data_IF_700676527948
#
_entry.id   IF_700676527948
#
_cell.length_a   1.000
_cell.length_b   1.000
_cell.length_c   1.000
_cell.angle_alpha   90.00
_cell.angle_beta   90.00
_cell.angle_gamma   90.00
#
_symmetry.space_group_name_H-M   'P 1'
#
loop_
_entity.id
_entity.type
_entity.pdbx_description
1 polymer ?
#
# COMPACT_ATOMS: atom_id res chain seq x y z
N UNK A 1 7.36 19.87 -9.17
CA UNK A 1 7.53 18.16 -8.13
C UNK A 1 7.78 17.18 -8.98
N UNK A 2 8.67 16.20 -8.52
CA UNK A 2 8.49 14.69 -8.99
C UNK A 2 7.07 14.42 -8.88
N UNK A 3 6.58 13.31 -10.10
CA UNK A 3 5.26 13.63 -10.75
C UNK A 3 4.96 11.87 -9.66
N UNK A 4 4.07 10.95 -9.23
CA UNK A 4 3.56 9.56 -8.55
C UNK A 4 3.04 8.59 -9.67
N UNK A 5 3.82 7.73 -10.02
CA UNK A 5 3.39 6.51 -10.61
C UNK A 5 3.18 5.70 -9.80
N UNK A 6 2.04 4.59 -10.33
CA UNK A 6 1.72 3.45 -10.32
C UNK A 6 2.22 2.14 -11.28
N UNK A 7 2.65 1.31 -10.41
CA UNK A 7 2.98 0.11 -11.76
C UNK A 7 1.57 -0.69 -11.68
N UNK A 8 1.96 -1.54 -12.74
CA UNK A 8 0.45 -2.24 -13.01
C UNK A 8 -0.17 -3.18 -12.28
N UNK A 9 0.98 -3.64 -11.34
CA UNK A 9 0.16 -4.51 -10.07
C UNK A 9 -0.24 -4.07 -9.26
N UNK A 10 0.02 -2.51 -8.61
CA UNK A 10 -0.17 -1.46 -7.23
C UNK A 10 -1.44 -1.20 -8.35
N UNK A 11 -2.24 -1.33 -9.51
CA UNK A 11 -3.28 -0.81 -10.29
C UNK A 11 -4.19 -1.89 -9.89
N UNK A 12 -3.90 -3.09 -10.63
CA UNK A 12 -4.75 -4.15 -10.82
C UNK A 12 -5.41 -4.41 -9.40
N UNK A 13 -4.64 -4.38 -8.06
CA UNK A 13 -4.68 -4.95 -7.17
C UNK A 13 -6.19 -3.99 -6.43
N UNK A 14 -5.41 -2.57 -6.66
CA UNK A 14 -7.01 -1.25 -6.22
C UNK A 14 -8.10 -1.69 -6.86
N UNK A 15 -8.45 -1.95 -8.66
CA UNK A 15 -9.28 -2.23 -9.21
C UNK A 15 -9.71 -3.25 -8.48
N UNK A 16 -9.03 -4.60 -8.52
CA UNK A 16 -9.49 -5.99 -7.87
C UNK A 16 -10.36 -6.27 -6.86
N UNK A 17 -9.76 -5.32 -5.92
CA UNK A 17 -10.55 -4.75 -4.66
C UNK A 17 -12.04 -4.00 -4.52
N UNK A 18 -11.87 -2.73 -5.43
CA UNK A 18 -13.33 -1.92 -5.66
C UNK A 18 -14.33 -3.24 -6.40
N UNK A 19 -13.72 -3.86 -7.54
CA UNK A 19 -14.99 -4.83 -8.18
C UNK A 19 -14.93 -5.85 -7.26
N UNK A 20 -14.37 -6.48 -6.06
CA UNK A 20 -14.82 -7.66 -4.70
C UNK A 20 -16.00 -6.57 -4.09
N UNK A 21 -16.04 -6.38 -3.82
CA UNK A 21 -16.53 -5.08 -3.20
C UNK A 21 -17.50 -3.54 -3.75
N UNK A 22 -18.40 -3.77 -4.60
CA UNK A 22 -19.02 -3.20 -5.33
C UNK A 22 -19.69 -2.36 -4.67
N UNK A 23 -20.56 -2.76 -3.26
CA UNK A 23 -21.71 -2.01 -2.81
C UNK A 23 -21.21 -1.10 -1.62
N UNK A 24 -19.83 -1.28 -0.95
CA UNK A 24 -19.43 -0.53 -0.39
C UNK A 24 -18.08 0.12 -0.38
N UNK A 25 -17.36 1.15 0.26
CA UNK A 25 -16.50 2.01 0.27
C UNK A 25 -14.84 0.54 0.73
N UNK A 26 -13.96 0.78 -0.04
CA UNK A 26 -12.80 0.30 -0.16
C UNK A 26 -12.00 1.25 0.25
N UNK A 27 -10.47 0.60 0.87
CA UNK A 27 -9.59 1.52 1.18
C UNK A 27 -7.95 0.38 1.01
N UNK A 28 -7.26 0.98 0.83
CA UNK A 28 -5.79 0.62 1.34
C UNK A 28 -4.49 1.35 1.12
N UNK A 29 -3.66 0.59 1.53
CA UNK A 29 -1.86 1.84 1.01
C UNK A 29 -1.39 1.68 0.39
N UNK A 30 -0.62 2.23 -0.18
CA UNK A 30 0.20 2.03 -1.59
C UNK A 30 1.62 2.02 -0.82
N UNK A 31 2.32 1.63 -1.38
CA UNK A 31 3.50 0.76 -1.57
C UNK A 31 4.45 1.48 -2.24
N UNK A 32 6.01 2.02 -2.01
CA UNK A 32 7.31 2.17 -2.67
C UNK A 32 8.28 1.58 -2.15
N UNK A 33 9.09 1.51 -3.21
CA UNK A 33 10.53 0.90 -2.92
C UNK A 33 11.09 2.39 -2.02
N UNK A 34 11.91 1.82 -1.44
CA UNK A 34 12.76 2.68 0.29
C UNK A 34 13.76 3.01 -0.51
N UNK A 35 13.77 4.07 -1.59
CA UNK A 35 14.98 5.05 -1.81
C UNK A 35 16.60 4.72 -1.18
N UNK A 36 17.53 4.44 -1.62
CA UNK A 36 18.79 4.67 -0.85
C UNK A 36 19.48 6.15 -0.86
N UNK A 37 19.19 6.33 0.43
CA UNK A 37 19.75 7.97 0.38
C UNK A 37 20.99 8.61 -0.72
N UNK A 38 20.45 9.35 -2.01
CA UNK A 38 21.35 9.60 -2.99
C UNK A 38 22.45 10.33 -2.31
N UNK A 39 23.48 10.46 -2.58
CA UNK A 39 24.49 11.40 -2.54
C UNK A 39 24.67 12.98 -3.58
N UNK A 40 23.50 13.00 -4.42
CA UNK A 40 23.71 13.80 -5.65
C UNK A 40 22.75 14.98 -5.59
N UNK A 41 22.86 15.77 -5.85
CA UNK A 41 21.94 17.05 -6.01
C UNK A 41 21.51 16.88 -7.35
N UNK A 42 20.73 16.25 -7.66
CA UNK A 42 20.31 16.46 -8.92
C UNK A 42 19.12 17.35 -9.29
N UNK A 43 19.68 18.68 -10.47
CA UNK A 43 18.61 19.77 -9.97
C UNK A 43 17.29 19.44 -10.17
N UNK A 44 16.11 20.44 -9.21
CA UNK A 44 15.38 20.59 -9.77
C UNK A 44 14.77 20.78 -10.76
N UNK A 45 13.88 20.51 -12.14
CA UNK A 45 13.24 20.54 -13.31
C UNK A 45 14.15 20.48 -14.44
N UNK A 46 15.04 19.15 -14.39
CA UNK A 46 15.51 18.30 -15.57
C UNK A 46 14.53 17.56 -16.06
N UNK A 47 14.66 16.70 -16.92
CA UNK A 47 14.17 15.60 -17.78
C UNK A 47 14.30 13.96 -16.98
N UNK A 48 15.25 14.21 -15.83
CA UNK A 48 15.07 13.60 -14.69
C UNK A 48 14.83 13.45 -13.56
N UNK A 49 13.34 14.25 -13.12
CA UNK A 49 12.86 14.43 -11.99
C UNK A 49 12.37 13.51 -11.56
N UNK A 50 12.90 13.16 -10.35
CA UNK A 50 12.68 11.50 -9.86
C UNK A 50 11.20 10.92 -9.25
N UNK A 51 10.80 10.10 -10.34
CA UNK A 51 9.13 9.95 -9.59
C UNK A 51 9.03 8.51 -8.18
N UNK A 52 8.48 9.08 -7.68
CA UNK A 52 7.80 8.15 -6.35
C UNK A 52 7.25 6.98 -7.23
N UNK A 53 7.47 5.81 -7.69
CA UNK A 53 6.72 4.75 -7.87
C UNK A 53 6.31 3.89 -7.28
N UNK A 54 4.71 3.39 -7.37
CA UNK A 54 4.05 2.53 -6.01
C UNK A 54 3.87 1.55 -7.05
N UNK A 55 4.96 0.52 -6.63
CA UNK A 55 5.39 -0.46 -6.70
C UNK A 55 4.34 -2.08 -6.17
N UNK A 56 3.49 -1.45 -5.51
CA UNK A 56 2.13 -2.39 -4.57
C UNK A 56 1.04 -1.77 -3.98
N UNK A 57 0.05 -2.21 -4.36
CA UNK A 57 -1.31 -1.95 -2.66
C UNK A 57 -1.35 -3.05 -2.40
N UNK A 58 -1.88 -2.84 -0.70
CA UNK A 58 -2.24 -3.72 0.60
C UNK A 58 -3.95 -3.01 0.78
N UNK A 59 -5.12 -4.05 -0.17
CA UNK A 59 -5.68 -3.93 -0.01
C UNK A 59 -6.22 -3.87 1.74
N UNK A 60 -6.86 -3.05 2.86
CA UNK A 60 -7.25 -2.70 4.37
C UNK A 60 -8.76 -3.45 4.54
N UNK A 61 -9.74 -2.25 3.77
CA UNK A 61 -10.70 -2.99 4.87
C UNK A 61 -12.08 -2.66 3.63
N UNK A 62 -13.12 -2.67 3.92
CA UNK A 62 -14.15 -2.99 3.22
C UNK A 62 -15.34 -2.83 4.15
N UNK A 63 -16.65 -1.54 3.55
CA UNK A 63 -17.50 -0.96 4.15
C UNK A 63 -17.42 0.07 5.08
N UNK A 64 -17.48 -0.21 6.42
CA UNK A 64 -17.65 1.10 7.42
C UNK A 64 -15.89 1.68 7.77
N UNK A 65 -15.58 2.17 6.78
CA UNK A 65 -14.51 3.01 6.86
C UNK A 65 -14.33 3.76 8.05
N UNK A 66 -15.07 4.30 8.36
CA UNK A 66 -15.17 5.21 9.65
C UNK A 66 -15.17 5.15 11.25
N UNK A 67 -14.62 3.65 11.36
CA UNK A 67 -14.94 2.82 12.98
C UNK A 67 -13.55 3.33 13.68
N UNK A 68 -13.18 4.44 14.61
CA UNK A 68 -12.25 4.59 15.23
C UNK A 68 -11.14 3.34 15.47
N UNK A 69 -11.91 1.87 15.87
CA UNK A 69 -10.68 0.89 15.85
C UNK A 69 -10.04 0.51 14.58
N UNK A 70 -10.73 0.79 12.99
CA UNK A 70 -10.05 0.46 12.46
C UNK A 70 -9.21 1.47 11.59
N UNK A 71 -9.65 2.70 12.22
CA UNK A 71 -8.34 3.99 11.67
C UNK A 71 -7.41 4.18 12.64
N UNK A 72 -7.35 3.23 13.93
CA UNK A 72 -6.53 2.91 14.85
C UNK A 72 -5.37 2.20 14.30
N UNK A 73 -5.80 0.94 14.18
CA UNK A 73 -5.28 0.07 13.37
C UNK A 73 -4.17 0.43 11.83
N UNK A 74 -5.25 1.36 11.25
CA UNK A 74 -4.42 1.64 10.04
C UNK A 74 -3.56 2.76 10.05
N UNK A 75 -3.57 3.96 10.94
CA UNK A 75 -2.59 4.91 11.95
C UNK A 75 -1.29 3.90 12.43
N UNK A 76 -1.89 3.05 13.30
CA UNK A 76 -0.73 2.06 13.61
C UNK A 76 0.09 1.35 13.15
N UNK A 77 -0.26 0.73 11.99
CA UNK A 77 0.20 0.36 11.04
C UNK A 77 1.44 1.16 10.16
N UNK A 78 0.81 2.34 10.52
CA UNK A 78 1.15 3.68 9.27
C UNK A 78 2.44 4.08 10.50
N UNK A 79 2.08 4.53 12.20
CA UNK A 79 3.20 4.79 13.08
C UNK A 79 4.39 3.91 13.02
N UNK A 80 4.34 2.73 13.36
CA UNK A 80 5.20 1.44 13.64
C UNK A 80 6.14 1.90 12.53
N UNK A 81 6.49 2.33 10.87
CA UNK A 81 7.31 2.56 10.06
C UNK A 81 8.08 3.90 10.50
N UNK A 82 7.93 4.71 11.98
CA UNK A 82 8.87 5.92 12.03
C UNK A 82 10.00 5.52 12.76
N UNK A 83 9.69 4.46 13.76
CA UNK A 83 11.24 4.30 14.52
C UNK A 83 12.53 3.88 14.44
N UNK A 84 12.47 3.99 12.91
CA UNK A 84 14.01 4.39 12.76
C UNK A 84 14.63 5.51 12.20
N UNK A 85 14.31 6.59 13.18
CA UNK A 85 15.04 7.60 13.14
C UNK A 85 16.42 7.23 13.55
N UNK A 86 17.90 7.96 12.24
CA UNK A 86 19.39 7.68 12.73
C UNK A 86 19.54 7.69 14.31
N UNK A 87 19.70 6.84 14.96
CA UNK A 87 20.70 6.91 15.87
C UNK A 87 21.67 6.14 15.33
N UNK A 88 22.86 6.52 14.56
CA UNK A 88 24.43 6.16 14.09
C UNK A 88 24.85 6.25 15.70
N UNK A 89 25.07 4.92 16.69
CA UNK A 89 25.47 4.28 16.79
C UNK A 89 27.16 4.67 16.65
N UNK A 90 27.96 5.06 17.91
CA UNK A 90 29.73 5.16 17.41
C UNK A 90 30.09 4.12 17.73
N UNK A 91 30.88 3.28 16.07
CA UNK A 91 31.42 2.59 16.67
C UNK A 91 32.99 2.35 17.85
N UNK A 92 32.24 1.49 18.91
CA UNK A 92 33.06 1.12 19.76
C UNK A 92 32.64 -0.16 20.67
N UNK A 93 33.97 -0.92 20.52
CA UNK A 93 34.50 -1.83 20.95
C UNK A 93 33.39 -3.03 21.65
N UNK A 94 34.26 -4.04 21.29
CA UNK A 94 33.58 -5.65 22.04
C UNK A 94 33.64 -5.83 23.86
N UNK A 95 32.89 -6.39 24.52
CA UNK A 95 33.28 -6.77 25.74
C UNK A 95 31.58 -7.60 25.63
N UNK A 96 32.24 -8.86 26.37
CA UNK A 96 31.40 -10.06 26.39
C UNK A 96 30.05 -10.32 27.09
N UNK A 97 29.49 -11.44 26.65
CA UNK A 97 27.73 -12.04 27.40
C UNK A 97 28.04 -12.18 28.58
N UNK A 98 27.43 -11.72 29.42
CA UNK A 98 27.01 -12.13 30.62
C UNK A 98 25.25 -13.49 30.35
N UNK A 99 25.27 -13.89 31.55
CA UNK A 99 24.34 -15.34 30.80
C UNK A 99 23.10 -14.84 31.80
N UNK A 100 21.96 -14.89 31.52
CA UNK A 100 20.70 -15.04 31.73
C UNK A 100 19.47 -15.92 31.53
N UNK A 101 19.79 -17.18 32.50
CA UNK A 101 18.58 -18.08 33.21
C UNK A 101 17.71 -18.41 31.83
N UNK A 102 17.81 -19.46 31.36
CA UNK A 102 16.82 -20.43 30.30
C UNK A 102 15.88 -21.38 31.51
N UNK A 103 15.00 -21.31 31.35
CA UNK A 103 14.04 -21.71 31.95
C UNK A 103 13.72 -22.87 30.55
N UNK A 104 14.29 -24.62 31.08
CA UNK A 104 13.65 -25.42 30.69
C UNK A 104 12.13 -25.61 30.49
N UNK A 105 11.49 -26.12 29.43
CA UNK A 105 10.59 -26.67 29.63
C UNK A 105 10.55 -27.53 28.66
N UNK A 106 11.17 -28.63 28.85
CA UNK A 106 11.15 -29.75 27.78
C UNK A 106 9.93 -30.56 27.60
N UNK A 107 9.33 -30.96 26.84
CA UNK A 107 8.98 -31.22 26.09
C UNK A 107 7.95 -32.04 24.63
N UNK A 108 8.98 -32.38 24.29
CA UNK A 108 8.81 -33.20 22.83
C UNK A 108 7.77 -33.48 21.70
N UNK A 109 7.14 -32.85 20.53
CA UNK A 109 6.58 -33.59 19.59
C UNK A 109 7.40 -32.76 18.49
N UNK A 110 8.07 -34.35 17.34
CA UNK A 110 8.44 -33.21 16.19
C UNK A 110 7.46 -33.54 14.92
N UNK A 111 6.26 -32.15 15.61
CA UNK A 111 5.29 -31.44 14.05
C UNK A 111 4.74 -30.50 14.36
N UNK A 112 5.77 -29.73 14.94
CA UNK A 112 5.43 -28.36 15.14
C UNK A 112 5.09 -27.22 14.03
N UNK A 113 4.06 -26.82 13.02
CA UNK A 113 3.59 -25.97 12.33
C UNK A 113 3.59 -25.09 12.77
N UNK A 114 5.13 -24.10 12.61
CA UNK A 114 5.29 -23.04 12.91
C UNK A 114 3.67 -22.02 12.94
N UNK A 115 3.01 -21.79 13.80
CA UNK A 115 1.93 -20.89 14.22
C UNK A 115 2.53 -19.43 13.06
N UNK A 116 1.64 -19.63 11.51
CA UNK A 116 2.02 -18.58 11.17
C UNK A 116 1.33 -17.21 10.83
N UNK A 117 1.59 -16.61 12.74
CA UNK A 117 1.65 -15.14 12.91
C UNK A 117 2.12 -14.30 11.46
N UNK A 118 1.58 -14.07 10.79
CA UNK A 118 1.79 -12.89 9.61
C UNK A 118 2.39 -11.41 10.72
N UNK A 119 3.80 -10.96 10.05
CA UNK A 119 4.22 -9.77 10.66
C UNK A 119 2.62 -8.82 9.99
N UNK A 120 3.27 -7.70 11.38
CA UNK A 120 2.37 -6.61 11.03
C UNK A 120 3.12 -5.64 9.78
N UNK A 121 2.14 -4.97 9.11
CA UNK A 121 2.80 -4.57 7.26
C UNK A 121 3.84 -4.11 8.07
N UNK A 122 4.16 -2.96 8.62
CA UNK A 122 5.04 -2.13 8.67
C UNK A 122 6.33 -3.00 8.55
N UNK A 123 6.51 -4.23 9.81
CA UNK A 123 7.19 -5.21 9.48
C UNK A 123 7.98 -5.72 8.15
N UNK A 124 6.43 -6.52 7.49
CA UNK A 124 6.88 -6.67 6.63
C UNK A 124 7.37 -6.13 5.12
N UNK A 125 6.72 -4.42 5.53
CA UNK A 125 7.48 -3.68 4.50
C UNK A 125 8.98 -3.34 4.65
N UNK A 126 9.27 -3.27 6.19
CA UNK A 126 10.91 -2.84 6.51
C UNK A 126 11.68 -4.43 5.39
N UNK A 127 11.41 -5.70 5.76
CA UNK A 127 11.79 -7.08 5.01
C UNK A 127 11.84 -6.91 3.73
N UNK A 128 10.89 -6.30 3.10
CA UNK A 128 11.14 -6.63 1.33
C UNK A 128 11.63 -4.97 1.16
N UNK A 129 12.48 -3.71 1.79
CA UNK A 129 13.35 -2.71 1.99
C UNK A 129 11.47 -1.95 1.03
N UNK A 130 10.41 -1.74 0.80
CA UNK A 130 9.22 -1.17 1.07
C UNK A 130 9.34 0.17 2.01
N UNK A 131 8.80 1.04 2.31
CA UNK A 131 7.81 2.04 2.54
C UNK A 131 6.15 2.49 2.03
N UNK A 132 5.48 2.43 3.23
CA UNK A 132 4.52 2.74 3.01
C UNK A 132 4.52 4.91 2.31
N UNK A 133 3.60 4.64 1.37
CA UNK A 133 4.07 5.62 0.38
C UNK A 133 3.06 6.64 0.06
N UNK A 134 1.40 6.00 0.18
CA UNK A 134 0.47 6.55 -0.31
C UNK A 134 -1.15 6.00 0.56
N UNK A 135 -1.92 6.31 0.16
CA UNK A 135 -3.10 5.48 0.50
C UNK A 135 -4.17 5.55 -0.68
N UNK A 136 -5.37 4.92 -0.66
CA UNK A 136 -6.11 4.80 -1.50
C UNK A 136 -7.63 4.75 -0.94
N UNK A 137 -8.80 5.31 -1.84
CA UNK A 137 -9.61 4.88 -1.15
C UNK A 137 -10.93 5.69 -2.29
N UNK A 138 -11.87 4.07 -2.29
CA UNK A 138 -13.13 4.33 -3.16
C UNK A 138 -14.09 4.52 -1.77
N UNK A 139 -15.15 5.55 -2.67
CA UNK A 139 -16.24 5.62 -1.67
C UNK A 139 -17.00 5.13 -2.12
N UNK A 140 -18.42 4.78 -1.46
CA UNK A 140 -19.74 3.95 -1.26
C UNK A 140 -20.35 4.40 -2.92
N UNK A 141 -20.62 5.80 -2.38
CA UNK A 141 -21.62 6.67 -3.49
C UNK A 141 -20.64 6.47 -4.73
N UNK A 142 -21.08 5.95 -5.81
CA UNK A 142 -20.74 6.18 -7.23
C UNK A 142 -19.97 7.93 -7.84
N UNK A 143 -20.72 8.64 -7.56
CA UNK A 143 -20.74 9.79 -7.88
C UNK A 143 -19.59 10.91 -7.00
N UNK A 144 -19.40 10.03 -5.87
CA UNK A 144 -18.82 11.54 -4.92
C UNK A 144 -17.22 10.39 -5.05
N UNK A 145 -16.13 11.26 -5.75
CA UNK A 145 -14.77 10.86 -5.62
C UNK A 145 -13.82 11.77 -4.83
N UNK A 146 -14.10 12.71 -3.98
CA UNK A 146 -13.83 13.34 -3.00
C UNK A 146 -12.89 12.78 -1.83
N UNK A 147 -12.35 13.22 -1.38
CA UNK A 147 -11.24 12.73 0.08
C UNK A 147 -12.29 13.17 1.41
N UNK A 148 -12.86 11.94 2.01
CA UNK A 148 -13.20 12.61 3.42
C UNK A 148 -12.38 12.26 4.71
N UNK A 149 -12.86 12.96 5.81
CA UNK A 149 -12.01 13.34 6.85
C UNK A 149 -11.25 12.29 6.78
N UNK A 150 -11.54 11.24 6.91
CA UNK A 150 -10.85 9.83 7.48
C UNK A 150 -9.24 9.36 6.19
N UNK A 151 -9.41 9.53 4.94
CA UNK A 151 -8.76 9.57 4.05
C UNK A 151 -7.63 10.31 4.22
N UNK A 152 -8.09 12.03 4.00
CA UNK A 152 -7.32 13.42 4.51
C UNK A 152 -6.50 12.69 5.91
N UNK A 153 -6.94 12.43 6.85
CA UNK A 153 -6.13 11.87 8.17
C UNK A 153 -5.25 11.36 8.53
N UNK A 154 -5.38 9.67 7.47
CA UNK A 154 -4.35 9.04 7.09
C UNK A 154 -3.24 9.19 6.23
N UNK A 155 -4.27 10.00 5.22
CA UNK A 155 -2.77 10.58 4.43
C UNK A 155 -1.54 11.36 5.01
N UNK A 156 -2.16 11.95 5.48
CA UNK A 156 -1.50 13.17 6.33
C UNK A 156 -0.84 12.64 7.34
N UNK A 157 -1.27 11.39 8.19
CA UNK A 157 -0.03 10.78 8.92
C UNK A 157 1.20 10.02 8.24
N UNK A 158 0.51 9.41 6.84
CA UNK A 158 1.83 8.89 6.01
C UNK A 158 2.77 10.02 5.96
N UNK A 159 1.98 11.19 5.15
CA UNK A 159 3.23 12.61 4.77
C UNK A 159 4.10 12.99 5.69
N UNK A 160 3.72 12.88 7.06
CA UNK A 160 4.57 12.81 8.09
C UNK A 160 5.64 12.41 8.12
N UNK A 161 5.71 10.84 7.40
CA UNK A 161 7.07 10.33 7.52
C UNK A 161 7.29 9.87 6.27
N UNK A 162 7.07 10.40 5.27
CA UNK A 162 7.15 10.27 3.13
C UNK A 162 6.68 11.53 2.86
N UNK A 163 7.59 12.53 2.11
CA UNK A 163 7.57 13.66 2.05
C UNK A 163 6.30 13.39 0.41
N UNK A 164 6.57 12.48 -0.36
CA UNK A 164 6.41 12.40 -1.62
C UNK A 164 4.93 11.53 -1.28
N UNK A 165 4.11 11.92 -0.25
CA UNK A 165 2.54 10.93 -0.27
C UNK A 165 1.96 11.27 -1.30
N UNK A 166 1.09 10.61 -1.31
CA UNK A 166 -0.01 10.30 -2.29
C UNK A 166 -1.97 9.84 -1.97
N UNK A 167 -2.72 10.55 -1.86
CA UNK A 167 -3.59 9.91 -1.82
C UNK A 167 -5.18 9.98 -2.85
N UNK A 168 -5.20 8.50 -3.04
CA UNK A 168 -5.74 8.33 -4.40
C UNK A 168 -6.91 8.33 -4.16
N UNK A 169 -7.71 8.53 -5.16
CA UNK A 169 -9.32 8.21 -4.82
C UNK A 169 -9.66 7.99 -6.28
N UNK A 170 -10.29 6.71 -6.09
CA UNK A 170 -11.26 5.64 -7.55
C UNK A 170 -12.57 6.36 -7.77
N UNK A 171 -12.36 6.84 -8.90
CA UNK A 171 -13.69 7.13 -9.53
C UNK A 171 -14.64 6.08 -10.05
N UNK A 172 -15.69 5.48 -9.32
CA UNK A 172 -16.84 4.88 -9.84
C UNK A 172 -17.37 5.04 -11.03
N UNK A 173 -17.17 6.10 -11.13
CA UNK A 173 -18.10 6.63 -12.29
C UNK A 173 -17.82 6.25 -13.53
N UNK A 174 -15.81 5.81 -13.61
CA UNK A 174 -15.19 5.06 -14.73
C UNK A 174 -15.17 4.44 -14.58
N UNK A 175 -15.02 2.97 -13.24
CA UNK A 175 -15.22 1.74 -13.31
C UNK A 175 -15.69 1.19 -14.15
N UNK A 176 -15.20 0.12 -14.80
CA UNK A 176 -15.64 -0.77 -15.95
C UNK A 176 -15.22 -1.94 -16.15
N UNK A 177 -15.81 -3.17 -16.25
CA UNK A 177 -15.18 -4.47 -16.08
C UNK A 177 -13.74 -4.37 -17.21
N UNK A 178 -13.59 -3.41 -18.74
CA UNK A 178 -13.19 -3.70 -20.08
C UNK A 178 -11.71 -2.15 -19.56
N UNK A 179 -11.77 -1.63 -18.25
CA UNK A 179 -11.16 -0.39 -17.71
C UNK A 179 -10.87 0.33 -18.82
N UNK A 180 -11.63 1.15 -19.62
CA UNK A 180 -11.78 2.12 -21.02
C UNK A 180 -10.40 3.22 -20.64
N UNK A 181 -10.99 3.61 -19.42
CA UNK A 181 -9.93 4.77 -19.16
C UNK A 181 -9.10 4.32 -17.72
N UNK A 182 -8.48 5.29 -17.07
CA UNK A 182 -7.73 5.30 -15.16
C UNK A 182 -8.88 5.93 -14.55
N UNK A 183 -9.29 4.96 -13.89
CA UNK A 183 -10.25 5.19 -12.75
C UNK A 183 -9.86 5.47 -11.54
N UNK A 184 -8.99 6.94 -11.67
CA UNK A 184 -8.29 7.54 -10.66
C UNK A 184 -8.14 9.04 -10.40
N UNK A 185 -8.38 9.88 -9.12
CA UNK A 185 -7.80 10.79 -9.05
C UNK A 185 -6.96 11.19 -7.69
N UNK A 186 -5.30 11.53 -8.43
CA UNK A 186 -4.56 11.50 -7.63
C UNK A 186 -4.46 13.14 -6.85
N UNK A 187 -4.15 12.77 -5.32
CA UNK A 187 -4.39 14.09 -4.52
C UNK A 187 -2.88 14.11 -4.02
N UNK A 188 -2.60 15.54 -3.73
CA UNK A 188 -0.82 15.50 -3.19
C UNK A 188 -1.31 16.86 -2.01
N UNK A 189 -0.34 16.47 -1.13
CA UNK A 189 -0.11 17.23 -0.12
C UNK A 189 0.52 18.52 -0.31
N UNK A 190 -0.17 19.91 -0.01
CA UNK A 190 0.49 21.23 -0.57
C UNK A 190 0.02 22.02 0.48
N UNK A 191 0.75 22.38 1.63
CA UNK A 191 0.40 23.93 2.32
C UNK A 191 -0.71 23.40 3.09
N UNK A 192 -0.76 21.99 4.10
CA UNK A 192 -1.64 21.44 4.89
C UNK A 192 -3.06 21.09 4.24
N UNK A 193 -2.92 21.33 2.93
CA UNK A 193 -3.67 20.89 1.68
C UNK A 193 -3.72 19.79 0.79
N UNK A 194 -4.86 18.65 0.99
CA UNK A 194 -4.99 17.53 -0.33
C UNK A 194 -5.39 18.67 -1.65
N UNK A 195 -4.53 18.83 -2.55
CA UNK A 195 -5.16 18.98 -3.67
C UNK A 195 -5.19 18.28 -5.08
N UNK A 196 -6.24 18.12 -5.44
CA UNK A 196 -6.34 17.09 -6.72
C UNK A 196 -5.25 17.62 -7.93
N UNK A 197 -4.54 16.71 -8.23
CA UNK A 197 -4.10 16.44 -9.52
C UNK A 197 -4.51 16.97 -11.12
N UNK A 198 -3.74 17.27 -12.14
CA UNK A 198 -4.68 17.41 -13.61
C UNK A 198 -5.03 15.89 -13.76
N UNK A 199 -6.73 15.29 -14.06
CA UNK A 199 -7.49 14.13 -14.39
C UNK A 199 -6.90 13.86 -15.30
N UNK A 200 -6.26 14.20 -16.53
CA UNK A 200 -5.55 14.07 -17.49
C UNK A 200 -4.27 13.32 -17.62
N UNK A 201 -3.34 13.74 -16.41
CA UNK A 201 -2.12 13.21 -16.13
C UNK A 201 -2.37 11.68 -16.16
N UNK A 202 -1.20 10.93 -17.03
CA UNK A 202 -0.89 9.42 -16.94
C UNK A 202 -0.05 9.13 -15.22
N UNK A 203 -0.99 8.41 -14.74
CA UNK A 203 -0.12 7.69 -13.39
C UNK A 203 0.23 6.69 -13.57
N UNK A 204 -0.09 6.02 -14.74
CA UNK A 204 0.11 4.82 -14.57
C UNK A 204 1.85 4.72 -15.08
N UNK A 205 2.76 3.70 -14.94
CA UNK A 205 3.93 3.28 -15.45
C UNK A 205 3.80 3.44 -17.46
N UNK A 206 3.20 2.39 -17.23
CA UNK A 206 2.07 1.89 -18.82
C UNK A 206 1.05 1.58 -18.72
N UNK A 207 0.42 2.69 -19.29
CA UNK A 207 -1.63 2.65 -19.21
C UNK A 207 -1.77 1.12 -19.96
N UNK A 208 -1.77 1.43 -21.28
CA UNK A 208 -1.88 0.01 -21.99
C UNK A 208 -2.03 -1.11 -20.93
N UNK A 209 -0.81 -1.33 -20.88
CA UNK A 209 -0.18 -2.34 -20.51
C UNK A 209 -1.29 -2.62 -19.05
N UNK A 210 -1.41 -2.09 -18.21
CA UNK A 210 -2.03 -1.77 -16.97
C UNK A 210 -3.81 -1.77 -16.97
N UNK A 211 -3.93 -1.17 -17.97
CA UNK A 211 -5.24 -1.63 -18.67
C UNK A 211 -5.77 -2.95 -19.42
N UNK A 212 -4.76 -3.51 -20.16
CA UNK A 212 -5.01 -5.39 -20.68
C UNK A 212 -5.19 -6.35 -19.44
N UNK A 213 -4.10 -6.08 -18.72
CA UNK A 213 -4.12 -6.55 -17.45
C UNK A 213 -5.21 -6.81 -16.17
N UNK A 214 -5.46 -5.63 -16.24
CA UNK A 214 -6.68 -5.24 -15.29
C UNK A 214 -8.14 -6.17 -15.87
N UNK A 215 -8.15 -5.97 -17.27
CA UNK A 215 -9.74 -6.02 -17.88
C UNK A 215 -9.36 -7.73 -18.19
N UNK A 216 -8.61 -8.19 -18.29
CA UNK A 216 -8.15 -9.92 -18.08
C UNK A 216 -7.84 -10.37 -16.87
N UNK A 217 -7.88 -9.86 -15.94
CA UNK A 217 -7.76 -10.04 -14.29
C UNK A 217 -9.79 -9.86 -14.00
N UNK A 218 -10.20 -9.15 -14.30
CA UNK A 218 -11.62 -8.81 -13.86
C UNK A 218 -12.18 -9.84 -14.72
N UNK A 219 -11.88 -10.12 -16.08
CA UNK A 219 -12.91 -11.03 -16.78
C UNK A 219 -12.49 -12.60 -16.06
N UNK A 220 -11.15 -12.84 -15.70
CA UNK A 220 -11.36 -14.06 -15.12
C UNK A 220 -11.92 -14.44 -13.63
N UNK A 221 -12.81 -13.21 -13.14
CA UNK A 221 -12.96 -13.31 -11.88
C UNK A 221 -11.22 -12.66 -10.77
N UNK A 222 -10.21 -12.73 -10.94
CA UNK A 222 -9.57 -12.90 -9.65
C UNK A 222 -9.82 -12.02 -8.57
N UNK A 223 -10.76 -10.99 -8.63
CA UNK A 223 -10.91 -10.21 -7.78
C UNK A 223 -11.76 -11.10 -6.35
N UNK A 224 -12.16 -12.49 -6.93
CA UNK A 224 -12.83 -13.11 -5.85
C UNK A 224 -12.13 -13.82 -5.21
N UNK A 225 -10.33 -13.90 -5.42
CA UNK A 225 -9.40 -14.68 -4.61
C UNK A 225 -8.98 -13.88 -3.87
N UNK A 226 -8.94 -12.18 -4.28
CA UNK A 226 -8.27 -11.08 -3.52
C UNK A 226 -8.77 -11.61 -1.97
N UNK A 227 -7.44 -11.27 -1.27
CA UNK A 227 -7.30 -11.08 0.07
C UNK A 227 -7.20 -10.26 0.65
N UNK A 228 -7.69 -9.09 0.66
CA UNK A 228 -7.48 -7.55 2.18
C UNK A 228 -7.65 -8.41 3.91
N UNK A 229 -7.21 -6.88 3.97
CA UNK A 229 -7.02 -6.95 5.41
C UNK A 229 -7.88 -7.49 6.71
N UNK A 230 -9.27 -7.14 6.42
CA UNK A 230 -10.82 -7.45 6.97
C UNK A 230 -11.02 -8.92 6.84
N UNK A 231 -10.20 -9.67 5.56
CA UNK A 231 -10.30 -11.00 5.59
C UNK A 231 -9.25 -11.69 6.12
N UNK A 232 -7.99 -10.99 6.66
CA UNK A 232 -7.01 -11.82 6.99
C UNK A 232 -7.48 -11.58 8.98
N UNK A 233 -7.90 -10.50 9.22
CA UNK A 233 -8.48 -10.46 10.42
C UNK A 233 -9.68 -11.82 10.61
N UNK A 234 -10.30 -12.03 10.09
CA UNK A 234 -10.96 -12.77 10.12
C UNK A 234 -10.88 -14.44 9.78
N UNK A 235 -9.48 -15.11 8.77
CA UNK A 235 -8.84 -15.86 9.23
C UNK A 235 -7.32 -15.55 8.87
N UNK A 236 -7.06 -15.92 9.68
CA UNK A 236 -5.05 -15.37 9.73
C UNK A 236 -4.58 -16.28 8.93
N UNK A 237 -4.88 -17.16 7.83
CA UNK A 237 -4.21 -18.02 7.11
C UNK A 237 -4.62 -17.45 5.88
N UNK A 238 -5.47 -16.19 5.52
CA UNK A 238 -5.40 -15.44 4.34
C UNK A 238 -4.01 -14.94 4.08
N UNK A 239 -3.55 -14.68 3.06
CA UNK A 239 -2.71 -14.01 2.43
C UNK A 239 -2.70 -12.71 1.73
N UNK A 240 -3.14 -11.53 3.19
CA UNK A 240 -3.23 -9.94 2.69
C UNK A 240 -1.94 -9.35 0.94
N UNK A 241 -0.71 -10.29 1.46
CA UNK A 241 -0.14 -9.81 0.21
C UNK A 241 -0.20 -10.32 -1.37
N UNK A 242 -0.88 -11.13 -1.68
CA UNK A 242 -1.79 -11.68 -2.26
C UNK A 242 -0.74 -11.72 -3.63
N UNK A 243 -0.17 -12.80 -3.11
CA UNK A 243 1.07 -13.48 -4.07
C UNK A 243 0.57 -14.30 -5.65
N UNK A 244 -0.30 -14.94 -5.28
CA UNK A 244 -1.17 -15.16 -6.37
C UNK A 244 -1.31 -14.38 -7.86
N UNK A 245 -2.21 -13.57 -7.25
CA UNK A 245 -2.29 -11.95 -7.71
C UNK A 245 -0.96 -11.58 -8.22
N UNK A 246 -0.07 -11.40 -7.48
CA UNK A 246 1.19 -10.48 -8.30
C UNK A 246 1.76 -11.53 -9.26
N UNK A 247 1.79 -13.15 -9.09
CA UNK A 247 2.26 -13.88 -9.98
C UNK A 247 1.67 -13.99 -11.65
N UNK A 248 0.41 -14.07 -11.18
CA UNK A 248 -1.01 -13.64 -12.59
C UNK A 248 -0.37 -12.20 -13.25
N UNK A 249 -0.08 -11.03 -12.77
CA UNK A 249 0.32 -10.02 -13.14
C UNK A 249 1.43 -9.94 -13.83
N UNK A 250 2.24 -11.15 -13.35
CA UNK A 250 4.14 -10.83 -14.01
C UNK A 250 4.24 -11.60 -15.26
N UNK A 251 3.30 -12.99 -15.47
CA UNK A 251 2.43 -13.79 -16.31
C UNK A 251 2.04 -13.14 -17.62
N UNK A 252 1.14 -12.03 -17.18
CA UNK A 252 0.69 -11.43 -18.22
C UNK A 252 1.38 -9.51 -18.90
N UNK A 253 2.14 -9.71 -18.16
CA UNK A 253 3.21 -8.70 -18.92
C UNK A 253 4.02 -9.05 -19.93
#
# INVERSE_FOLDING_TARGET
MPGVKLTTQAYCKMVLHGAKYPHCAVNGLLVAEKQKPRKEHVPLGGPGAHHTLFVDCIPLFHGTLALAPMLEVALTLVSAGEDSGFHAVPAGKSSEPTPEVAVTVDGGTPGGARSRTWPPIDSWCKDNSYVIAGYYQANERVKDASPNQVAEKVASRIAEGFSDTALIMVDNTKFTMDCVVPTIHVYEHHENKWRCRDPHHDYCEDWPEAQRISASLLDSRSYETLVDFDNHLDDIRNDWTNPEINKAVLHLC
#
